data_IF_598541726567
#
_entry.id   IF_598541726567
#
_cell.length_a   1.000
_cell.length_b   1.000
_cell.length_c   1.000
_cell.angle_alpha   90.00
_cell.angle_beta   90.00
_cell.angle_gamma   90.00
#
_symmetry.space_group_name_H-M   'P 1'
#
loop_
_entity.id
_entity.type
_entity.pdbx_description
1 polymer ?
#
# COMPACT_ATOMS: atom_id res chain seq x y z
N UNK A 1 -19.16 14.15 11.49
CA UNK A 1 -18.30 12.83 12.00
C UNK A 1 -17.77 12.17 10.53
N UNK A 2 -18.74 11.38 9.54
CA UNK A 2 -18.49 10.78 8.46
C UNK A 2 -17.23 11.18 7.85
N UNK A 3 -17.45 12.46 6.88
CA UNK A 3 -16.37 13.32 6.24
C UNK A 3 -14.82 12.88 6.64
N UNK A 4 -14.75 13.53 8.27
CA UNK A 4 -13.42 13.77 9.12
C UNK A 4 -12.67 12.14 8.65
N UNK A 5 -13.74 11.68 9.07
CA UNK A 5 -12.92 10.20 8.99
C UNK A 5 -12.59 9.71 7.44
N UNK A 6 -13.40 9.80 6.16
CA UNK A 6 -12.69 9.45 4.99
C UNK A 6 -11.26 10.48 4.79
N UNK A 7 -11.34 11.88 5.45
CA UNK A 7 -10.24 12.83 5.00
C UNK A 7 -9.63 12.52 5.65
N UNK A 8 -9.09 11.87 6.72
CA UNK A 8 -7.78 11.34 7.52
C UNK A 8 -7.35 10.04 7.15
N UNK A 9 -8.08 9.62 6.49
CA UNK A 9 -8.09 8.19 5.75
C UNK A 9 -7.07 8.34 4.42
N UNK A 10 -7.66 9.05 3.48
CA UNK A 10 -7.32 9.69 2.52
C UNK A 10 -5.81 10.46 2.24
N UNK A 11 -5.37 11.25 3.94
CA UNK A 11 -4.35 11.75 4.07
C UNK A 11 -3.88 10.80 4.77
N UNK A 12 -3.81 9.87 5.59
CA UNK A 12 -2.79 8.54 6.26
C UNK A 12 -2.85 8.07 4.72
N UNK A 13 -3.36 7.81 3.67
CA UNK A 13 -3.37 6.94 2.58
C UNK A 13 -2.21 7.28 1.68
N UNK A 14 -2.23 8.89 1.60
CA UNK A 14 -1.03 9.97 0.80
C UNK A 14 -0.01 10.30 1.31
N UNK A 15 0.40 10.26 3.00
CA UNK A 15 1.58 9.48 3.77
C UNK A 15 1.92 8.68 3.62
N UNK A 16 1.23 7.51 3.09
CA UNK A 16 1.98 6.27 3.23
C UNK A 16 2.67 6.02 2.02
N UNK A 17 1.52 6.60 0.73
CA UNK A 17 1.84 5.98 -0.49
C UNK A 17 3.15 6.95 -1.26
N UNK A 18 3.53 8.23 -0.64
CA UNK A 18 5.00 8.81 -0.97
C UNK A 18 5.71 8.44 -0.37
N UNK A 19 5.95 7.62 1.03
CA UNK A 19 6.58 7.27 1.75
C UNK A 19 7.45 5.92 0.95
N UNK A 20 6.16 4.80 0.65
CA UNK A 20 6.06 3.71 0.14
C UNK A 20 6.14 3.65 -1.34
N UNK A 21 6.52 4.89 -1.85
CA UNK A 21 7.27 4.91 -3.29
C UNK A 21 5.85 4.62 -4.26
N UNK A 22 4.91 4.16 -3.90
CA UNK A 22 3.62 4.33 -5.12
C UNK A 22 3.02 5.69 -5.66
N UNK A 23 3.46 6.17 -5.52
CA UNK A 23 2.96 8.11 -6.24
C UNK A 23 4.48 7.51 -7.20
N UNK A 24 5.45 6.98 -6.77
CA UNK A 24 6.78 6.96 -8.23
C UNK A 24 7.70 7.81 -7.49
N UNK A 25 7.50 8.67 -6.50
CA UNK A 25 8.94 9.65 -6.07
C UNK A 25 8.39 9.83 -4.69
N UNK A 26 9.19 10.05 -3.73
CA UNK A 26 9.29 9.95 -2.41
C UNK A 26 8.84 11.45 -2.39
N UNK A 27 8.31 11.94 -1.55
CA UNK A 27 7.86 13.23 -0.86
C UNK A 27 6.90 13.96 -1.92
N UNK A 28 6.27 13.62 -2.47
CA UNK A 28 5.38 14.10 -3.87
C UNK A 28 4.48 15.32 -3.04
N UNK A 29 3.66 14.14 -2.37
CA UNK A 29 2.56 14.55 -1.77
C UNK A 29 2.73 15.55 -0.30
N UNK A 30 3.65 15.54 0.35
CA UNK A 30 4.70 16.77 0.54
C UNK A 30 4.72 17.93 -0.21
N UNK A 31 5.90 17.61 -0.95
CA UNK A 31 6.28 18.80 -1.72
C UNK A 31 4.74 19.46 -2.75
N UNK A 32 3.76 18.64 -3.08
CA UNK A 32 2.95 19.28 -3.80
C UNK A 32 2.10 20.21 -2.89
N UNK A 33 2.13 19.99 -1.36
CA UNK A 33 1.01 20.84 -0.77
C UNK A 33 2.14 21.98 0.08
N UNK A 34 3.12 22.11 0.29
CA UNK A 34 4.22 22.75 0.72
C UNK A 34 4.15 24.12 -0.20
N UNK A 35 3.46 24.11 -1.16
CA UNK A 35 3.76 25.08 -2.27
C UNK A 35 2.78 26.06 -1.78
N UNK A 36 1.30 25.31 -0.94
CA UNK A 36 0.41 26.21 -0.57
C UNK A 36 0.62 26.41 0.69
N UNK A 37 -0.37 28.05 1.04
CA UNK A 37 -0.41 28.52 2.07
C UNK A 37 -2.11 27.57 2.57
N UNK A 38 -1.71 27.78 4.12
CA UNK A 38 -3.59 27.21 4.69
C UNK A 38 -4.99 27.20 4.01
N UNK A 39 -4.89 29.05 3.46
CA UNK A 39 -6.22 29.07 2.94
C UNK A 39 -6.50 28.34 1.74
N UNK A 40 -5.61 28.11 1.17
CA UNK A 40 -5.39 27.40 -0.51
C UNK A 40 -5.69 26.12 -0.05
N UNK A 41 -4.84 25.52 1.01
CA UNK A 41 -4.99 24.17 0.80
C UNK A 41 -5.68 23.06 1.18
N UNK A 42 -6.80 23.56 1.11
CA UNK A 42 -8.14 23.01 1.12
C UNK A 42 -8.39 23.13 -0.12
N UNK A 43 -7.76 23.74 -1.10
CA UNK A 43 -8.77 23.39 -2.65
C UNK A 43 -7.65 22.78 -3.42
N UNK A 44 -6.04 22.79 -3.18
CA UNK A 44 -5.25 21.87 -3.05
C UNK A 44 -5.56 20.52 -2.75
N UNK A 45 -6.11 19.85 -1.66
CA UNK A 45 -6.66 18.87 -1.20
C UNK A 45 -7.79 18.18 -2.43
N UNK A 46 -8.43 19.02 -2.33
CA UNK A 46 -9.56 18.47 -3.03
C UNK A 46 -9.29 18.09 -4.91
N UNK A 47 -8.41 19.39 -5.51
CA UNK A 47 -7.61 18.85 -6.67
C UNK A 47 -6.84 17.37 -6.92
N UNK A 48 -6.11 17.43 -5.72
CA UNK A 48 -5.18 16.39 -5.77
C UNK A 48 -6.31 15.15 -5.62
N UNK A 49 -7.03 15.38 -4.58
CA UNK A 49 -8.68 13.43 -4.46
C UNK A 49 -8.58 13.38 -6.13
N UNK A 50 -9.36 14.67 -6.36
CA UNK A 50 -9.95 14.24 -7.87
C UNK A 50 -8.85 13.87 -8.59
N UNK A 51 -7.74 13.60 -8.93
CA UNK A 51 -6.50 13.78 -10.10
C UNK A 51 -6.17 12.14 -9.40
N UNK A 52 -6.38 11.57 -7.99
CA UNK A 52 -5.93 10.45 -7.78
C UNK A 52 -7.43 9.21 -7.84
N UNK A 53 -8.71 10.22 -8.30
CA UNK A 53 -9.63 8.92 -8.60
C UNK A 53 -9.91 9.16 -10.29
N UNK A 54 -8.73 10.02 -10.80
CA UNK A 54 -9.11 10.33 -12.40
C UNK A 54 -8.60 9.23 -12.95
N UNK A 55 -8.30 8.45 -14.43
CA UNK A 55 -7.73 7.93 -14.68
C UNK A 55 -7.17 8.30 -15.94
N UNK A 56 -5.49 8.18 -16.18
CA UNK A 56 -4.93 9.48 -17.13
C UNK A 56 -5.70 9.87 -18.18
N UNK A 57 -6.04 8.54 -19.18
CA UNK A 57 -7.08 8.98 -19.74
C UNK A 57 -8.20 10.06 -20.00
N UNK A 58 -8.41 10.34 -18.80
CA UNK A 58 -9.81 10.55 -18.43
C UNK A 58 -9.57 12.41 -17.96
N UNK A 59 -7.98 12.88 -17.69
CA UNK A 59 -7.82 13.45 -17.09
C UNK A 59 -8.19 14.92 -18.11
N UNK A 60 -7.68 16.04 -17.78
CA UNK A 60 -7.61 17.25 -19.01
C UNK A 60 -6.29 16.88 -19.49
N UNK A 61 -6.63 17.13 -20.87
CA UNK A 61 -5.18 16.72 -21.49
C UNK A 61 -4.19 18.40 -21.42
N UNK A 62 -4.75 19.27 -20.70
CA UNK A 62 -3.69 20.59 -20.54
C UNK A 62 -3.00 20.37 -19.43
N UNK A 63 -3.75 19.50 -18.46
CA UNK A 63 -3.13 19.86 -16.77
C UNK A 63 -1.71 19.34 -16.70
N UNK A 64 -0.90 18.89 -17.73
CA UNK A 64 0.64 18.60 -17.76
C UNK A 64 1.38 20.21 -18.33
N UNK A 65 0.79 20.76 -18.74
CA UNK A 65 0.99 22.46 -18.83
C UNK A 65 0.65 23.59 -17.51
N UNK A 66 -0.79 23.56 -17.24
CA UNK A 66 -1.28 24.29 -16.28
C UNK A 66 -1.05 23.31 -15.06
N UNK A 67 -0.51 22.23 -14.69
CA UNK A 67 0.14 21.93 -12.84
C UNK A 67 0.72 20.80 -13.43
N UNK A 68 2.30 20.77 -13.20
CA UNK A 68 2.92 19.54 -14.01
C UNK A 68 3.47 18.90 -12.85
N UNK A 69 3.24 19.27 -11.39
CA UNK A 69 3.23 18.23 -10.27
C UNK A 69 1.66 17.36 -9.99
N UNK A 70 0.80 18.31 -9.71
CA UNK A 70 -0.51 17.75 -10.42
C UNK A 70 -1.03 16.39 -11.01
N UNK A 71 -0.38 16.75 -12.24
CA UNK A 71 -0.07 15.80 -13.02
C UNK A 71 0.22 14.20 -12.80
N UNK A 72 1.42 14.48 -12.29
CA UNK A 72 2.10 13.21 -12.03
C UNK A 72 1.56 12.20 -11.19
N UNK A 73 0.74 12.73 -10.02
CA UNK A 73 0.12 11.85 -9.12
C UNK A 73 -0.49 10.81 -10.05
N UNK A 74 -0.26 9.21 -9.72
CA UNK A 74 -0.75 8.31 -10.42
C UNK A 74 -2.16 8.27 -9.75
N UNK A 75 -3.05 7.44 -10.49
CA UNK A 75 -4.76 6.74 -10.11
C UNK A 75 -4.14 5.88 -9.60
N UNK A 76 -5.57 5.90 -8.36
CA UNK A 76 -6.05 5.15 -7.06
C UNK A 76 -6.30 4.50 -7.44
N UNK A 77 -6.35 3.12 -7.91
CA UNK A 77 -8.00 2.36 -8.14
C UNK A 77 -8.77 1.73 -6.55
N UNK A 78 -9.67 1.47 -6.53
CA UNK A 78 -10.18 1.03 -5.72
C UNK A 78 -11.52 1.81 -4.83
N UNK A 79 -11.68 3.02 -5.26
CA UNK A 79 -13.01 3.65 -4.84
C UNK A 79 -12.46 4.35 -3.68
N UNK A 80 -11.33 4.84 -2.99
CA UNK A 80 -10.47 5.20 -2.15
C UNK A 80 -11.29 7.16 -1.92
N UNK A 81 -10.40 7.34 -3.48
CA UNK A 81 -10.77 8.75 -3.79
C UNK A 81 -12.13 9.12 -4.53
N UNK A 82 -13.05 7.79 -4.78
CA UNK A 82 -14.32 8.17 -5.24
C UNK A 82 -15.32 9.45 -4.90
N UNK A 83 -16.08 9.81 -5.94
CA UNK A 83 -17.06 10.91 -5.32
C UNK A 83 -17.39 10.94 -4.61
N UNK A 84 -17.53 10.82 -3.51
CA UNK A 84 -17.91 11.15 -1.98
C UNK A 84 -17.97 12.52 -1.40
N UNK A 85 -19.31 13.25 -1.74
CA UNK A 85 -19.18 14.93 -1.52
C UNK A 85 -18.58 14.89 0.32
N UNK A 86 -17.10 14.89 0.76
CA UNK A 86 -17.05 15.16 1.94
C UNK A 86 -16.34 16.51 2.47
N UNK A 87 -16.53 17.06 3.05
CA UNK A 87 -16.57 17.94 3.90
C UNK A 87 -15.25 18.31 3.93
N UNK A 88 -14.43 18.69 3.01
CA UNK A 88 -12.77 18.87 3.54
C UNK A 88 -12.69 20.97 4.29
N UNK A 89 -12.68 20.53 5.88
CA UNK A 89 -12.42 21.67 6.72
C UNK A 89 -11.43 22.66 6.13
N UNK A 90 -11.60 24.22 6.32
CA UNK A 90 -10.59 25.04 6.03
C UNK A 90 -9.57 24.64 6.69
N UNK A 91 -7.90 24.69 6.30
CA UNK A 91 -6.83 24.17 7.15
C UNK A 91 -6.31 25.54 7.74
N UNK A 92 -5.69 25.23 9.13
CA UNK A 92 -5.09 26.35 9.62
C UNK A 92 -3.71 26.28 9.53
N UNK A 93 -2.49 27.50 9.86
CA UNK A 93 -1.32 27.49 9.96
C UNK A 93 -0.97 26.15 10.64
N UNK A 94 -1.44 26.82 11.67
CA UNK A 94 -1.17 24.90 13.05
C UNK A 94 -1.25 23.67 12.36
N UNK A 95 -2.50 23.59 11.64
CA UNK A 95 -2.98 21.84 11.13
C UNK A 95 -1.81 21.64 9.99
N UNK A 96 -1.67 23.13 8.93
CA UNK A 96 -0.72 22.63 7.98
C UNK A 96 0.47 22.40 8.39
N UNK A 97 1.32 23.24 9.18
CA UNK A 97 2.73 22.86 10.26
C UNK A 97 2.47 21.56 10.34
N UNK A 98 1.71 20.86 11.30
CA UNK A 98 1.48 19.61 11.64
C UNK A 98 1.53 18.60 10.38
N UNK A 99 0.83 19.26 9.70
CA UNK A 99 0.68 17.87 8.36
C UNK A 99 2.22 17.77 7.95
N UNK A 100 2.47 18.83 7.69
CA UNK A 100 3.67 19.10 6.63
C UNK A 100 5.00 18.39 7.36
N UNK A 101 5.30 18.79 8.63
CA UNK A 101 6.28 18.53 9.46
C UNK A 101 6.43 17.31 10.26
N UNK A 102 5.17 17.23 11.00
CA UNK A 102 5.22 15.99 12.22
C UNK A 102 4.52 14.85 11.34
N UNK A 103 3.78 14.94 10.51
CA UNK A 103 2.58 13.63 9.98
C UNK A 103 3.86 13.31 8.93
N UNK A 104 4.47 14.52 7.60
CA UNK A 104 4.83 13.79 6.61
C UNK A 104 6.33 14.03 6.74
N UNK A 105 7.45 14.96 7.43
CA UNK A 105 8.50 15.14 7.18
C UNK A 105 9.63 14.04 8.39
N UNK A 106 8.45 14.47 9.73
CA UNK A 106 9.68 13.56 10.67
C UNK A 106 9.23 12.26 10.97
N UNK A 107 8.08 11.84 10.09
CA UNK A 107 7.61 10.53 9.78
C UNK A 107 7.92 9.56 8.82
N UNK A 108 8.83 8.19 8.65
CA UNK A 108 8.74 7.61 7.75
C UNK A 108 7.43 6.39 7.77
N UNK A 109 6.39 6.75 6.85
CA UNK A 109 5.00 5.72 6.86
C UNK A 109 5.73 4.69 6.34
N UNK A 110 6.40 4.41 5.42
CA UNK A 110 6.88 2.94 4.84
C UNK A 110 7.46 1.94 5.70
N UNK A 111 8.08 2.55 7.24
CA UNK A 111 8.35 1.67 7.90
C UNK A 111 7.00 0.75 8.77
N UNK A 112 5.76 1.17 8.27
CA UNK A 112 4.31 0.53 8.50
C UNK A 112 4.14 -0.17 7.87
N UNK A 113 4.00 -1.93 8.20
CA UNK A 113 3.78 -2.71 7.55
C UNK A 113 2.51 -2.91 6.72
N UNK A 114 2.30 -2.76 5.14
CA UNK A 114 0.85 -3.01 4.61
C UNK A 114 -0.06 -3.63 5.08
N UNK A 115 0.19 -4.47 6.32
CA UNK A 115 -0.79 -5.37 6.92
C UNK A 115 -1.37 -4.65 7.81
N UNK A 116 -0.54 -3.96 8.78
CA UNK A 116 -0.84 -2.77 10.00
C UNK A 116 -1.81 -1.45 9.04
N UNK A 117 -1.20 -1.35 7.91
CA UNK A 117 -1.82 -0.02 7.41
C UNK A 117 -3.17 -0.38 7.00
N UNK A 118 -3.46 -1.89 6.03
CA UNK A 118 -4.98 -2.01 5.90
C UNK A 118 -5.48 -2.25 6.98
N UNK A 119 -5.32 -2.89 8.46
CA UNK A 119 -6.02 -2.72 9.97
C UNK A 119 -6.45 -1.15 10.10
N UNK A 120 -5.38 0.08 9.80
CA UNK A 120 -6.19 1.30 9.91
C UNK A 120 -7.34 1.83 8.95
N UNK A 121 -6.96 1.18 8.15
CA UNK A 121 -8.02 1.35 6.91
C UNK A 121 -9.27 0.80 7.09
N UNK A 122 -9.45 -0.19 7.71
CA UNK A 122 -10.90 -0.85 7.81
C UNK A 122 -11.05 -0.67 8.94
N UNK A 123 -10.39 -0.26 10.20
CA UNK A 123 -10.99 0.42 11.28
C UNK A 123 -11.96 1.78 11.40
N UNK A 124 -11.45 2.92 9.89
CA UNK A 124 -11.87 3.66 9.88
C UNK A 124 -12.70 4.08 8.53
N UNK A 125 -13.12 3.25 7.98
CA UNK A 125 -13.85 3.32 7.08
C UNK A 125 -15.71 2.63 7.39
N UNK A 126 -16.12 1.99 8.35
CA UNK A 126 -17.24 1.94 8.55
C UNK A 126 -17.16 1.15 10.01
N UNK A 127 -17.82 1.90 11.61
CA UNK A 127 -18.16 0.81 12.64
C UNK A 127 -19.19 0.17 12.58
N UNK A 128 -19.97 0.50 11.29
CA UNK A 128 -21.25 -0.79 11.28
C UNK A 128 -21.41 -1.56 10.22
N UNK A 129 -20.12 -1.69 8.98
CA UNK A 129 -20.09 -2.59 8.00
C UNK A 129 -18.58 -3.70 9.45
N UNK A 130 -18.15 -2.90 10.01
CA UNK A 130 -17.26 -3.73 11.17
C UNK A 130 -18.04 -4.98 11.79
N UNK A 131 -19.52 -4.48 12.73
CA UNK A 131 -19.95 -5.44 13.02
C UNK A 131 -20.75 -6.62 12.58
N UNK A 132 -21.06 -6.06 11.34
CA UNK A 132 -22.16 -6.99 10.28
C UNK A 132 -21.20 -8.10 9.11
N UNK A 133 -19.94 -8.08 8.84
CA UNK A 133 -19.24 -8.49 7.81
C UNK A 133 -18.14 -9.06 8.15
N UNK A 134 -18.25 -9.30 9.42
CA UNK A 134 -16.88 -10.26 10.18
C UNK A 134 -15.79 -9.92 9.66
N UNK A 135 -15.20 -8.76 9.28
CA UNK A 135 -13.84 -7.75 9.01
C UNK A 135 -13.03 -8.00 10.57
N UNK A 136 -12.44 -8.70 10.52
CA UNK A 136 -11.31 -8.64 11.61
C UNK A 136 -9.67 -8.95 11.21
N UNK A 137 -9.60 -7.84 11.65
CA UNK A 137 -8.05 -7.70 11.22
C UNK A 137 -7.09 -9.06 11.68
N UNK A 138 -6.47 -9.57 10.60
CA UNK A 138 -5.51 -11.07 11.36
C UNK A 138 -4.13 -10.75 11.21
N UNK A 139 -3.52 -10.83 12.47
CA UNK A 139 -2.27 -10.27 12.87
C UNK A 139 -1.52 -11.28 11.81
N UNK A 140 -0.67 -10.74 11.94
CA UNK A 140 1.21 -11.15 10.85
C UNK A 140 1.22 -13.05 11.23
N UNK A 141 1.20 -12.70 12.93
CA UNK A 141 1.74 -13.63 13.71
C UNK A 141 0.39 -15.14 13.27
N UNK A 142 -1.29 -15.19 13.28
CA UNK A 142 -1.81 -15.64 12.91
C UNK A 142 -2.28 -16.13 11.38
N UNK A 143 -1.78 -15.21 10.47
CA UNK A 143 -1.94 -15.64 8.98
C UNK A 143 -0.63 -16.58 9.09
N UNK A 144 0.32 -16.77 9.72
CA UNK A 144 1.71 -17.53 9.67
C UNK A 144 1.28 -18.64 10.47
N UNK A 145 0.50 -18.56 11.36
CA UNK A 145 -0.40 -20.42 11.96
C UNK A 145 -0.92 -20.98 10.58
N UNK A 146 -1.50 -20.37 9.65
CA UNK A 146 -2.74 -21.30 8.95
C UNK A 146 -1.13 -21.36 7.78
N UNK A 147 -0.43 -20.36 7.02
CA UNK A 147 0.28 -20.35 5.50
C UNK A 147 1.77 -21.04 5.72
N UNK A 148 2.29 -21.59 7.62
CA UNK A 148 3.70 -22.02 7.34
C UNK A 148 2.96 -23.50 7.37
N UNK A 149 2.56 -24.20 8.11
CA UNK A 149 1.93 -25.46 8.03
C UNK A 149 1.35 -25.84 6.70
N UNK A 150 0.56 -25.02 6.03
CA UNK A 150 -0.24 -25.50 4.53
C UNK A 150 0.78 -25.52 3.51
N UNK A 151 1.70 -24.64 3.53
CA UNK A 151 3.19 -24.74 2.22
C UNK A 151 4.19 -24.05 2.37
N UNK A 152 4.37 -23.31 3.38
CA UNK A 152 5.29 -22.40 3.30
C UNK A 152 6.48 -23.32 4.37
N UNK A 153 6.24 -24.02 5.00
CA UNK A 153 7.27 -24.57 5.57
C UNK A 153 7.93 -25.83 4.50
N UNK A 154 6.73 -26.60 3.79
CA UNK A 154 7.20 -27.04 2.62
C UNK A 154 8.76 -27.05 1.87
N UNK A 155 8.15 -25.75 1.21
CA UNK A 155 8.62 -24.80 0.46
C UNK A 155 10.30 -24.62 0.92
N UNK A 156 10.25 -23.67 2.27
CA UNK A 156 11.68 -23.51 2.93
C UNK A 156 12.24 -25.08 3.23
N UNK A 157 11.64 -25.89 3.46
CA UNK A 157 12.58 -27.36 3.76
C UNK A 157 13.06 -27.75 2.25
N UNK A 158 12.17 -27.80 1.35
CA UNK A 158 12.74 -28.06 -0.51
C UNK A 158 14.06 -27.03 -0.95
N UNK A 159 13.44 -25.43 0.17
CA UNK A 159 15.04 -25.02 -0.95
C UNK A 159 16.05 -25.38 0.01
N UNK A 160 15.78 -25.42 1.14
CA UNK A 160 17.27 -26.15 2.32
C UNK A 160 17.75 -26.94 1.70
N UNK A 161 16.97 -28.40 1.22
CA UNK A 161 17.57 -29.72 0.53
C UNK A 161 18.50 -29.13 -0.97
N UNK A 162 17.67 -28.21 -1.57
CA UNK A 162 18.53 -27.79 -2.94
C UNK A 162 20.39 -27.03 -2.37
N UNK A 163 19.59 -26.34 -1.43
CA UNK A 163 21.11 -25.78 -0.99
C UNK A 163 22.13 -26.53 -0.73
N UNK A 164 21.94 -27.78 0.14
CA UNK A 164 22.79 -28.19 1.03
C UNK A 164 23.31 -29.16 -0.72
N UNK A 165 22.77 -29.31 -2.07
CA UNK A 165 23.78 -29.97 -3.20
C UNK A 165 24.97 -29.62 -3.24
N UNK A 166 25.45 -30.78 -3.33
CA UNK A 166 27.52 -30.48 -3.54
C UNK A 166 28.03 -30.11 -4.58
N UNK A 167 27.13 -30.54 -5.92
CA UNK A 167 27.61 -30.39 -6.93
C UNK A 167 26.97 -29.00 -7.66
N UNK A 168 27.44 -27.86 -8.10
CA UNK A 168 27.03 -26.83 -8.44
C UNK A 168 26.23 -26.88 -9.82
N UNK A 169 26.34 -27.71 -11.02
CA UNK A 169 25.40 -27.80 -12.06
C UNK A 169 24.30 -28.42 -11.86
N UNK A 170 23.93 -28.94 -10.57
CA UNK A 170 23.08 -29.76 -10.07
C UNK A 170 22.06 -28.81 -9.36
N UNK A 171 22.59 -28.12 -8.21
CA UNK A 171 22.04 -26.98 -7.27
C UNK A 171 21.62 -25.96 -8.49
N UNK A 172 22.52 -25.37 -9.05
CA UNK A 172 21.97 -23.91 -9.87
C UNK A 172 20.75 -24.68 -11.25
N UNK A 173 20.81 -25.85 -11.24
CA UNK A 173 19.69 -26.34 -11.59
C UNK A 173 18.43 -26.14 -11.50
N UNK A 174 18.25 -27.20 -10.05
CA UNK A 174 17.37 -27.14 -9.32
C UNK A 174 17.06 -26.19 -8.30
N UNK A 175 17.67 -24.86 -8.05
CA UNK A 175 17.52 -23.45 -8.13
C UNK A 175 16.74 -22.57 -8.76
N UNK A 176 17.00 -22.80 -10.46
CA UNK A 176 16.07 -22.74 -11.00
C UNK A 176 14.12 -23.40 -11.61
N UNK A 177 14.67 -24.65 -11.44
CA UNK A 177 13.65 -25.54 -11.53
C UNK A 177 12.53 -24.59 -9.77
N UNK A 178 13.35 -24.70 -9.03
CA UNK A 178 12.40 -23.78 -7.80
C UNK A 178 11.92 -22.94 -7.86
N UNK A 179 12.53 -21.55 -8.56
CA UNK A 179 12.52 -20.21 -8.88
C UNK A 179 10.59 -20.63 -9.91
N UNK A 180 11.07 -21.49 -10.78
CA UNK A 180 9.80 -21.41 -12.00
C UNK A 180 8.62 -22.14 -11.23
N UNK A 181 9.20 -23.01 -9.95
CA UNK A 181 8.08 -23.68 -9.01
C UNK A 181 7.43 -21.87 -8.76
N UNK A 182 8.30 -21.44 -7.93
CA UNK A 182 7.61 -20.38 -7.19
C UNK A 182 6.15 -19.86 -7.97
N UNK A 183 7.28 -18.92 -9.09
CA UNK A 183 6.27 -18.02 -9.99
C UNK A 183 4.90 -18.43 -10.95
N UNK A 184 4.98 -20.24 -10.75
CA UNK A 184 4.04 -20.98 -11.01
C UNK A 184 2.73 -21.16 -9.92
N UNK A 185 2.83 -20.64 -8.76
CA UNK A 185 1.86 -21.06 -7.39
C UNK A 185 0.78 -20.22 -7.81
N UNK A 186 -0.15 -20.10 -7.45
CA UNK A 186 -1.62 -19.82 -7.49
C UNK A 186 -2.21 -19.83 -6.81
N UNK A 187 -2.71 -18.66 -5.86
CA UNK A 187 -3.06 -18.51 -4.54
C UNK A 187 -5.03 -17.76 -4.63
N UNK A 188 -5.49 -18.65 -3.77
CA UNK A 188 -6.93 -17.78 -3.94
C UNK A 188 -7.59 -18.11 -2.25
N UNK A 189 -7.65 -16.99 -1.88
CA UNK A 189 -8.42 -17.00 -0.98
C UNK A 189 -9.91 -16.62 -0.92
N UNK A 190 -11.07 -17.35 -1.24
CA UNK A 190 -12.64 -16.90 -1.59
C UNK A 190 -12.87 -15.56 -0.53
N UNK A 191 -12.21 -15.34 0.92
CA UNK A 191 -13.07 -14.85 1.91
C UNK A 191 -11.67 -13.43 2.51
N UNK A 192 -10.97 -13.47 1.35
CA UNK A 192 -9.82 -12.60 1.55
C UNK A 192 -9.73 -11.06 2.51
N UNK A 193 -11.32 -10.54 2.69
CA UNK A 193 -11.39 -9.50 3.08
C UNK A 193 -10.37 -8.13 2.68
N UNK A 194 -9.41 -7.72 3.25
CA UNK A 194 -8.52 -6.45 3.25
C UNK A 194 -7.16 -7.59 2.13
N UNK A 195 -7.67 -8.59 2.12
CA UNK A 195 -5.89 -9.05 1.44
C UNK A 195 -5.00 -9.85 2.45
N UNK A 196 -4.82 -9.37 3.46
CA UNK A 196 -3.62 -9.63 4.68
C UNK A 196 -3.32 -11.33 4.08
N UNK A 197 -3.73 -12.35 4.06
CA UNK A 197 -3.62 -13.25 3.53
C UNK A 197 -2.85 -13.58 2.48
N UNK A 198 -3.22 -12.60 1.52
CA UNK A 198 -2.58 -13.07 0.05
C UNK A 198 -1.53 -12.28 0.43
N UNK A 199 -1.52 -11.30 0.80
CA UNK A 199 -0.41 -9.94 0.47
C UNK A 199 0.80 -10.84 1.43
N UNK A 200 0.97 -11.09 2.84
CA UNK A 200 1.93 -12.04 3.17
C UNK A 200 1.83 -13.28 2.96
N UNK A 201 1.43 -14.24 2.51
CA UNK A 201 1.63 -15.15 1.16
C UNK A 201 2.85 -14.94 0.47
N UNK A 202 2.48 -13.75 -0.16
CA UNK A 202 2.93 -12.98 -1.60
C UNK A 202 4.89 -12.46 -1.01
N UNK A 203 4.79 -11.54 0.06
CA UNK A 203 6.18 -11.35 0.72
C UNK A 203 6.69 -12.36 1.26
N UNK A 204 5.76 -13.91 1.58
CA UNK A 204 6.80 -14.61 2.11
C UNK A 204 7.48 -15.19 0.89
N UNK A 205 6.69 -15.74 -0.28
CA UNK A 205 6.81 -16.16 -1.18
C UNK A 205 8.44 -15.68 -2.02
N UNK A 206 7.90 -14.05 -1.64
CA UNK A 206 9.35 -13.32 -2.39
C UNK A 206 10.45 -13.23 -1.84
N UNK A 207 10.36 -13.64 -0.56
CA UNK A 207 11.77 -13.62 0.51
C UNK A 207 11.96 -15.18 0.18
N UNK A 208 11.66 -16.24 -0.26
CA UNK A 208 11.96 -17.43 -0.14
C UNK A 208 12.74 -17.13 -1.84
N UNK A 209 12.10 -16.81 -3.10
CA UNK A 209 12.56 -16.39 -4.30
C UNK A 209 14.21 -15.55 -4.08
N UNK A 210 14.16 -14.29 -2.99
CA UNK A 210 15.12 -13.68 -2.79
C UNK A 210 16.36 -14.40 -2.54
N UNK A 211 16.24 -15.65 -1.78
CA UNK A 211 17.30 -16.59 -1.41
C UNK A 211 17.55 -17.10 -2.54
N UNK A 212 16.64 -17.52 -3.06
CA UNK A 212 17.05 -18.59 -4.41
C UNK A 212 18.03 -17.68 -5.05
N UNK A 213 18.09 -16.17 -5.37
CA UNK A 213 18.56 -15.21 -6.57
C UNK A 213 20.26 -15.41 -5.77
N UNK A 214 20.25 -15.22 -4.67
CA UNK A 214 21.41 -15.18 -3.57
C UNK A 214 22.28 -16.36 -3.67
N UNK A 215 21.83 -17.25 -4.01
CA UNK A 215 22.82 -18.29 -4.35
C UNK A 215 23.53 -18.58 -5.72
#
# INVERSE_FOLDING_TARGET
MKSLNILCVRMVFCLYAEDAGIFGQHGMFHDYLEEFDARKMRKAMIELFQILDTKPEDRDPYLKDDNPQLAAFPYVNGGLFANEDIEIPPFTDEIRNLLLEKASADFDWSEISPTIFGAVFESTLNPETRRSGGMHYTSIENIHKVIDPLFLDDLKNELKEIQQITVQRTKDKKLRDFQTKLSNLRWLDPASGSGNFLTETYISIRRLENEVIKE
#
